data_IF_523272455136
#
_entry.id   IF_523272455136
#
_cell.length_a   1.000
_cell.length_b   1.000
_cell.length_c   1.000
_cell.angle_alpha   90.00
_cell.angle_beta   90.00
_cell.angle_gamma   90.00
#
_symmetry.space_group_name_H-M   'P 1'
#
loop_
_entity.id
_entity.type
_entity.pdbx_description
1 polymer ?
#
# COMPACT_ATOMS: atom_id res chain seq x y z
N UNK A 1 -19.11 -2.08 15.70
CA UNK A 1 -18.66 -1.17 14.64
C UNK A 1 -17.20 -0.81 16.33
N UNK A 2 -16.02 -1.35 15.41
CA UNK A 2 -15.03 -0.51 16.30
C UNK A 2 -14.26 0.31 16.36
N UNK A 3 -14.07 1.33 17.00
CA UNK A 3 -13.88 2.93 17.26
C UNK A 3 -12.61 3.18 16.47
N UNK A 4 -11.81 2.19 16.98
CA UNK A 4 -10.16 2.76 16.96
C UNK A 4 -9.77 2.44 15.53
N UNK A 5 -10.31 1.11 14.76
CA UNK A 5 -9.79 0.64 13.41
C UNK A 5 -9.96 1.96 12.41
N UNK A 6 -10.86 2.24 12.28
CA UNK A 6 -11.32 3.59 11.63
C UNK A 6 -10.34 4.89 11.92
N UNK A 7 -10.22 5.35 13.38
CA UNK A 7 -9.78 5.90 13.44
C UNK A 7 -7.92 5.81 13.31
N UNK A 8 -7.34 4.63 13.18
CA UNK A 8 -6.14 4.29 12.87
C UNK A 8 -6.23 4.23 11.70
N UNK A 9 -7.02 4.13 10.50
CA UNK A 9 -6.90 3.89 9.13
C UNK A 9 -6.81 5.77 8.60
N UNK A 10 -7.47 6.51 9.27
CA UNK A 10 -7.69 8.43 9.27
C UNK A 10 -6.37 8.67 9.43
N UNK A 11 -5.47 8.27 10.54
CA UNK A 11 -4.47 8.59 11.21
C UNK A 11 -3.57 8.23 10.01
N UNK A 12 -3.40 6.75 9.41
CA UNK A 12 -2.21 6.31 8.16
C UNK A 12 -2.48 7.33 6.98
N UNK A 13 -3.75 7.27 6.78
CA UNK A 13 -4.05 8.29 5.41
C UNK A 13 -3.76 10.04 5.73
N UNK A 14 -3.62 10.67 6.98
CA UNK A 14 -2.65 11.30 7.00
C UNK A 14 -1.31 11.79 7.33
N UNK A 15 -1.08 10.54 7.96
CA UNK A 15 0.45 10.50 7.86
C UNK A 15 1.57 10.08 6.57
N UNK A 16 0.53 9.38 5.91
CA UNK A 16 0.48 9.17 4.28
C UNK A 16 0.68 10.42 3.18
N UNK A 17 -0.22 11.37 3.75
CA UNK A 17 -0.46 12.82 2.80
C UNK A 17 0.81 13.72 3.18
N UNK A 18 1.25 13.95 4.85
CA UNK A 18 2.33 14.59 5.28
C UNK A 18 3.68 14.37 4.66
N UNK A 19 3.61 12.64 4.50
CA UNK A 19 4.96 12.18 4.21
C UNK A 19 5.22 12.58 2.28
N UNK A 20 4.18 12.12 1.89
CA UNK A 20 3.99 12.71 0.61
C UNK A 20 4.19 13.63 0.11
N UNK A 21 3.59 15.09 0.71
CA UNK A 21 3.92 16.34 0.48
C UNK A 21 5.56 16.65 0.81
N UNK A 22 6.31 15.90 1.64
CA UNK A 22 7.25 15.91 2.25
C UNK A 22 8.48 15.48 0.96
N UNK A 23 8.06 14.26 0.43
CA UNK A 23 8.88 14.38 -1.02
C UNK A 23 8.58 14.92 -2.40
N UNK A 24 7.46 15.48 -2.52
CA UNK A 24 7.62 16.77 -3.33
C UNK A 24 8.08 18.22 -2.77
N UNK A 25 8.24 18.47 -1.62
CA UNK A 25 8.67 19.51 -1.19
C UNK A 25 10.03 19.52 -1.88
N UNK A 26 10.89 17.73 -1.42
CA UNK A 26 12.68 17.81 -1.41
C UNK A 26 12.76 17.20 -3.04
N UNK A 27 11.61 17.61 -3.87
CA UNK A 27 11.46 16.96 -5.34
C UNK A 27 13.19 16.87 -6.04
N UNK A 28 13.37 18.34 -6.09
CA UNK A 28 14.80 18.86 -6.54
C UNK A 28 14.93 18.30 -8.34
N UNK A 29 14.34 18.48 -8.76
CA UNK A 29 14.10 17.76 -10.51
C UNK A 29 13.91 16.11 -10.50
N UNK A 30 14.11 15.40 -9.32
CA UNK A 30 14.34 14.23 -9.03
C UNK A 30 12.78 13.33 -9.02
N UNK A 31 12.88 12.88 -10.83
CA UNK A 31 11.66 11.96 -11.10
C UNK A 31 11.32 10.44 -10.15
N UNK A 32 12.67 10.12 -8.93
CA UNK A 32 12.04 9.38 -8.08
C UNK A 32 11.17 10.00 -6.83
N UNK A 33 11.76 10.86 -6.23
CA UNK A 33 11.03 11.44 -5.30
C UNK A 33 9.70 12.65 -5.83
N UNK A 34 9.52 12.76 -7.08
CA UNK A 34 8.24 13.19 -7.51
C UNK A 34 6.97 11.80 -7.40
N UNK A 35 7.45 10.50 -7.93
CA UNK A 35 6.54 9.52 -8.18
C UNK A 35 6.29 8.50 -6.52
N UNK A 36 7.70 9.03 -6.04
CA UNK A 36 7.57 8.46 -3.89
C UNK A 36 6.34 9.49 -3.38
N UNK A 37 6.15 10.73 -3.84
CA UNK A 37 5.43 11.87 -3.24
C UNK A 37 3.92 11.38 -3.80
N UNK A 38 3.75 11.02 -5.15
CA UNK A 38 2.63 10.62 -5.49
C UNK A 38 1.93 9.46 -5.04
N UNK A 39 2.93 8.67 -4.77
CA UNK A 39 2.28 6.98 -3.88
C UNK A 39 2.03 7.44 -2.80
N UNK A 40 2.31 8.21 -1.72
CA UNK A 40 1.80 8.11 -0.47
C UNK A 40 1.04 9.30 -0.45
N UNK A 41 0.61 10.08 -1.28
CA UNK A 41 -0.47 11.10 -1.21
C UNK A 41 -1.92 9.97 -1.96
N UNK A 42 -1.83 9.37 -3.17
CA UNK A 42 -2.50 7.79 -3.56
C UNK A 42 -2.83 7.43 -2.33
N UNK A 43 -1.84 7.05 -1.32
CA UNK A 43 -2.50 6.09 -0.32
C UNK A 43 -2.80 6.59 0.85
N UNK A 44 -2.15 7.87 1.07
CA UNK A 44 -3.17 8.67 2.00
C UNK A 44 -4.21 8.78 1.21
N UNK A 45 -4.96 9.26 0.25
CA UNK A 45 -6.35 9.28 0.25
C UNK A 45 -7.31 8.27 0.15
N UNK A 46 -6.44 6.96 -0.69
CA UNK A 46 -6.78 5.94 -0.25
C UNK A 46 -7.35 5.12 1.17
N UNK A 47 -6.47 5.04 1.99
CA UNK A 47 -6.68 4.95 3.53
C UNK A 47 -7.72 6.13 4.08
N UNK A 48 -7.92 7.11 3.32
CA UNK A 48 -9.02 8.10 4.05
C UNK A 48 -10.55 7.56 3.46
N UNK A 49 -10.54 7.20 2.21
CA UNK A 49 -11.49 6.61 1.38
C UNK A 49 -11.76 5.19 2.34
N UNK A 50 -11.00 3.99 2.42
CA UNK A 50 -10.79 3.09 3.15
C UNK A 50 -11.53 3.63 4.60
N UNK A 51 -11.21 4.25 5.56
CA UNK A 51 -11.62 4.34 6.90
C UNK A 51 -13.41 5.02 6.93
N UNK A 52 -13.53 5.82 5.76
CA UNK A 52 -14.77 6.02 5.41
C UNK A 52 -15.85 5.09 5.17
N UNK A 53 -15.37 3.80 4.42
CA UNK A 53 -15.63 2.32 3.84
C UNK A 53 -16.02 2.39 5.41
N UNK A 54 -14.76 1.48 5.80
CA UNK A 54 -14.94 0.85 7.05
C UNK A 54 -16.30 1.34 8.25
N UNK A 55 -16.46 2.53 8.05
CA UNK A 55 -17.07 3.21 9.50
C UNK A 55 -18.57 3.13 8.63
N UNK A 56 -19.02 3.15 7.26
CA UNK A 56 -20.29 4.08 6.56
C UNK A 56 -20.69 2.98 5.80
N UNK A 57 -19.88 2.32 5.14
CA UNK A 57 -20.79 2.07 4.05
C UNK A 57 -20.02 0.35 3.47
N UNK A 58 -19.28 -0.39 4.69
CA UNK A 58 -19.13 -1.68 4.26
C UNK A 58 -19.66 -2.43 3.39
N UNK A 59 -19.20 -3.48 3.08
CA UNK A 59 -20.49 -4.86 2.64
C UNK A 59 -20.50 -5.24 4.02
N UNK A 60 -19.74 -5.49 4.86
CA UNK A 60 -19.99 -6.26 5.89
C UNK A 60 -21.10 -5.52 7.02
N UNK A 61 -21.38 -4.33 6.84
CA UNK A 61 -22.13 -3.32 7.24
C UNK A 61 -23.87 -3.47 6.59
N UNK A 62 -23.45 -3.42 5.68
CA UNK A 62 -24.68 -3.46 4.77
C UNK A 62 -25.30 -4.47 4.20
N UNK A 63 -24.16 -5.44 4.13
CA UNK A 63 -25.53 -6.84 3.87
C UNK A 63 -24.83 -7.90 5.43
N UNK A 64 -24.98 -7.29 6.49
CA UNK A 64 -25.27 -8.15 7.10
C UNK A 64 -26.21 -9.24 7.86
N UNK A 65 -26.42 -10.37 7.73
CA UNK A 65 -27.18 -11.21 7.89
C UNK A 65 -28.05 -11.76 6.50
N UNK A 66 -27.32 -11.30 5.35
CA UNK A 66 -28.02 -11.70 3.99
C UNK A 66 -27.07 -13.01 3.91
N UNK A 67 -27.41 -13.70 2.99
CA UNK A 67 -27.06 -15.05 2.22
C UNK A 67 -26.57 -14.73 1.03
N UNK A 68 -27.56 -13.67 -0.17
CA UNK A 68 -26.84 -12.88 -0.83
C UNK A 68 -27.40 -11.42 -0.70
N UNK A 69 -26.30 -10.68 -1.57
CA UNK A 69 -26.30 -9.30 -1.04
C UNK A 69 -25.33 -8.44 -2.55
N UNK A 70 -26.31 -8.05 -3.34
CA UNK A 70 -25.51 -7.44 -4.95
C UNK A 70 -25.06 -5.89 -4.30
N UNK A 71 -24.79 -5.56 -3.04
CA UNK A 71 -24.18 -4.30 -2.65
C UNK A 71 -23.08 -3.85 -2.80
N UNK A 72 -22.67 -2.90 -3.34
CA UNK A 72 -21.26 -2.55 -3.63
C UNK A 72 -21.18 -1.09 -3.52
N UNK A 73 -20.20 -0.48 -2.80
CA UNK A 73 -19.72 1.03 -2.16
C UNK A 73 -18.70 1.43 -3.41
N UNK A 74 -19.09 2.26 -4.07
CA UNK A 74 -18.72 3.26 -4.97
C UNK A 74 -16.98 3.39 -4.09
N UNK A 75 -17.60 4.22 -2.64
CA UNK A 75 -15.82 4.21 -2.57
C UNK A 75 -15.21 3.23 -1.70
N UNK A 76 -15.55 2.08 -1.68
CA UNK A 76 -14.92 0.82 -1.55
C UNK A 76 -13.80 0.87 -3.11
N UNK A 77 -14.82 0.94 -4.26
CA UNK A 77 -14.29 0.84 -5.81
C UNK A 77 -12.86 1.56 -5.70
N UNK A 78 -13.48 3.03 -5.24
CA UNK A 78 -12.03 4.16 -5.37
C UNK A 78 -11.21 3.80 -4.43
N UNK A 79 -10.91 3.25 -3.87
CA UNK A 79 -10.23 3.18 -2.61
C UNK A 79 -8.98 1.80 -2.95
N UNK A 80 -9.60 0.60 -3.33
CA UNK A 80 -9.00 -0.17 -4.26
C UNK A 80 -8.29 0.70 -5.57
N UNK A 81 -9.18 0.88 -6.17
CA UNK A 81 -8.32 1.76 -7.50
C UNK A 81 -7.02 2.88 -6.97
N UNK A 82 -7.03 3.49 -6.06
CA UNK A 82 -6.28 4.40 -5.65
C UNK A 82 -4.74 3.67 -4.89
N UNK A 83 -5.56 2.45 -4.16
CA UNK A 83 -4.56 1.91 -3.89
C UNK A 83 -3.47 0.70 -4.43
N UNK A 84 -4.25 0.39 -5.74
CA UNK A 84 -3.49 -0.45 -6.39
C UNK A 84 -2.52 0.64 -7.16
N UNK A 85 -3.07 1.90 -7.75
CA UNK A 85 -2.19 3.00 -8.60
C UNK A 85 -1.00 3.66 -7.79
N UNK A 86 -1.63 3.09 -5.68
CA UNK A 86 -0.34 3.69 -5.05
C UNK A 86 0.98 3.15 -5.30
N UNK A 87 0.93 1.72 -4.98
CA UNK A 87 1.78 0.44 -5.04
C UNK A 87 2.31 0.95 -6.39
N UNK A 88 1.97 0.70 -7.75
CA UNK A 88 2.32 0.93 -8.92
C UNK A 88 2.91 1.87 -8.81
N UNK A 89 2.91 3.41 -8.52
CA UNK A 89 3.55 4.35 -8.55
C UNK A 89 5.26 4.41 -7.34
N UNK A 90 4.98 3.59 -7.02
CA UNK A 90 6.13 3.15 -6.05
C UNK A 90 6.94 2.35 -6.78
N UNK A 91 6.43 1.58 -8.19
CA UNK A 91 6.88 0.80 -8.88
C UNK A 91 8.07 1.63 -9.39
N UNK A 92 7.27 2.92 -10.41
CA UNK A 92 7.80 3.62 -10.66
C UNK A 92 8.92 4.74 -10.30
N UNK A 93 8.86 4.96 -8.96
CA UNK A 93 9.69 5.36 -8.15
C UNK A 93 11.25 4.85 -8.02
N UNK A 94 11.05 3.62 -7.64
CA UNK A 94 12.34 2.63 -7.76
C UNK A 94 12.92 2.32 -9.14
N UNK A 95 12.24 2.68 -10.48
CA UNK A 95 12.86 1.95 -11.41
C UNK A 95 13.59 3.50 -11.65
N UNK A 96 13.03 4.68 -11.21
CA UNK A 96 13.77 6.28 -11.54
C UNK A 96 15.43 5.45 -11.03
N UNK A 97 15.25 5.37 -9.56
CA UNK A 97 15.83 5.45 -8.21
C UNK A 97 17.29 4.47 -8.39
N UNK A 98 16.77 3.10 -8.87
CA UNK A 98 17.22 1.66 -8.62
C UNK A 98 17.73 1.02 -9.40
N UNK A 99 16.64 1.52 -10.84
CA UNK A 99 16.76 0.12 -11.97
C UNK A 99 17.43 0.70 -13.10
N UNK A 100 18.36 -0.21 -14.02
CA UNK A 100 19.55 -0.47 -15.16
C UNK A 100 18.43 0.12 -16.02
N UNK A 101 18.99 0.50 -17.22
CA UNK A 101 18.56 1.29 -18.52
C UNK A 101 17.50 0.20 -19.04
N UNK A 102 17.31 -1.29 -19.06
CA UNK A 102 16.14 -1.73 -19.18
C UNK A 102 14.70 -1.99 -18.39
N UNK A 103 15.36 -1.74 -17.19
CA UNK A 103 14.20 -2.40 -15.69
C UNK A 103 13.52 -0.78 -15.99
N UNK A 104 14.50 -0.30 -15.90
CA UNK A 104 13.85 1.68 -15.87
C UNK A 104 12.55 1.82 -17.46
N UNK A 105 12.84 1.04 -18.31
CA UNK A 105 11.31 1.30 -19.09
C UNK A 105 10.42 0.28 -18.59
N UNK A 106 11.01 -0.89 -18.50
CA UNK A 106 9.81 -2.60 -17.99
C UNK A 106 9.02 -2.25 -16.79
N UNK A 107 9.68 -1.34 -15.35
CA UNK A 107 8.85 -1.45 -14.61
C UNK A 107 7.69 -0.63 -14.71
N UNK A 108 8.00 0.48 -15.53
CA UNK A 108 6.65 1.58 -15.90
C UNK A 108 6.33 1.33 -16.50
N UNK A 109 6.17 0.13 -17.71
CA UNK A 109 5.08 -0.21 -18.19
C UNK A 109 4.30 -1.74 -17.66
N UNK A 110 5.16 -2.31 -16.72
CA UNK A 110 4.23 -3.19 -15.34
C UNK A 110 3.48 -2.66 -14.92
N UNK A 111 3.95 -1.21 -14.56
CA UNK A 111 2.95 -0.64 -13.57
C UNK A 111 1.85 -0.18 -14.20
N UNK A 112 1.84 0.39 -15.57
CA UNK A 112 0.64 0.85 -15.78
C UNK A 112 -0.12 -0.34 -16.42
N UNK A 113 0.46 -1.55 -16.88
CA UNK A 113 -0.62 -2.43 -17.30
C UNK A 113 -1.11 -3.31 -16.04
N UNK A 114 -0.61 -3.62 -14.90
CA UNK A 114 -0.94 -4.00 -13.68
C UNK A 114 -2.35 -3.18 -13.21
N UNK A 115 -1.91 -2.10 -12.94
CA UNK A 115 -2.87 -1.00 -12.47
C UNK A 115 -4.25 -0.99 -13.77
N UNK A 116 -3.95 -1.04 -15.08
CA UNK A 116 -5.00 -1.29 -16.34
C UNK A 116 -6.02 -2.18 -15.82
N UNK A 117 -5.41 -3.72 -15.86
CA UNK A 117 -5.74 -4.87 -15.73
C UNK A 117 -6.57 -5.46 -14.11
N UNK A 118 -5.95 -4.81 -13.04
CA UNK A 118 -6.52 -4.31 -11.75
C UNK A 118 -8.28 -3.62 -12.00
N UNK A 119 -7.69 -2.96 -12.40
CA UNK A 119 -9.03 -1.47 -12.85
C UNK A 119 -10.35 -2.32 -13.44
N UNK A 120 -9.71 -3.26 -14.38
CA UNK A 120 -11.10 -3.69 -15.72
C UNK A 120 -11.41 -4.55 -14.36
N UNK A 121 -10.65 -5.59 -14.13
CA UNK A 121 -11.06 -6.68 -12.97
C UNK A 121 -12.01 -5.89 -12.08
N UNK A 122 -11.48 -5.42 -11.16
CA UNK A 122 -12.53 -4.27 -9.85
C UNK A 122 -13.62 -3.66 -10.55
N UNK A 123 -13.90 -2.80 -11.66
CA UNK A 123 -14.70 -2.09 -12.59
C UNK A 123 -15.57 -3.91 -12.65
N UNK A 124 -15.38 -4.61 -12.89
CA UNK A 124 -16.31 -6.06 -13.94
C UNK A 124 -16.95 -6.47 -12.32
N UNK A 125 -15.88 -6.87 -10.99
CA UNK A 125 -17.00 -6.90 -10.17
C UNK A 125 -17.78 -5.89 -9.63
N UNK A 126 -17.84 -5.04 -9.73
CA UNK A 126 -18.75 -3.38 -9.43
C UNK A 126 -19.93 -3.69 -10.27
N UNK A 127 -20.35 -4.27 -11.50
CA UNK A 127 -20.91 -4.28 -12.43
C UNK A 127 -21.83 -5.95 -12.06
N UNK A 128 -20.73 -7.15 -12.13
CA UNK A 128 -21.26 -8.49 -11.93
C UNK A 128 -20.51 -8.65 -10.61
N UNK A 129 -22.03 -9.41 -9.60
CA UNK A 129 -21.86 -9.32 -8.10
C UNK A 129 -21.06 -10.45 -8.28
N UNK A 130 -19.45 -10.53 -8.20
CA UNK A 130 -18.51 -11.09 -7.64
C UNK A 130 -17.41 -10.31 -6.37
N UNK A 131 -17.73 -10.87 -5.65
CA UNK A 131 -17.72 -10.28 -3.90
C UNK A 131 -16.08 -10.21 -4.00
N UNK A 132 -15.19 -11.32 -4.36
CA UNK A 132 -13.90 -11.59 -4.70
C UNK A 132 -12.86 -10.60 -6.02
N UNK A 133 -13.63 -9.83 -6.64
CA UNK A 133 -13.13 -8.89 -7.57
C UNK A 133 -13.26 -7.98 -7.00
N UNK A 134 -14.15 -7.90 -5.89
CA UNK A 134 -14.14 -6.35 -5.05
C UNK A 134 -13.08 -7.04 -3.55
N UNK A 135 -12.28 -7.18 -3.62
CA UNK A 135 -11.74 -7.68 -2.57
C UNK A 135 -10.30 -7.22 -2.27
N UNK A 136 -10.19 -6.94 -0.54
CA UNK A 136 -8.15 -6.99 -0.39
C UNK A 136 -7.29 -7.90 -0.97
N UNK A 137 -8.46 -9.45 -0.73
CA UNK A 137 -6.98 -10.66 -1.37
C UNK A 137 -7.07 -10.37 -3.14
N UNK A 138 -7.93 -9.63 -4.02
CA UNK A 138 -7.81 -9.71 -4.91
C UNK A 138 -6.28 -8.45 -4.94
N UNK A 139 -6.51 -7.08 -4.17
CA UNK A 139 -5.18 -6.48 -4.17
C UNK A 139 -3.93 -7.04 -3.77
N UNK A 140 -4.11 -8.21 -2.77
CA UNK A 140 -2.84 -8.78 -2.27
C UNK A 140 -2.34 -9.55 -3.94
N UNK A 141 -2.75 -10.28 -4.17
CA UNK A 141 -2.34 -10.74 -5.96
C UNK A 141 -2.08 -10.04 -6.35
N UNK A 142 -2.22 -8.73 -6.48
CA UNK A 142 -1.85 -7.68 -7.66
C UNK A 142 -0.49 -7.12 -7.36
N UNK A 143 -0.11 -6.87 -5.68
CA UNK A 143 0.57 -6.37 -5.26
C UNK A 143 1.90 -6.93 -5.13
N UNK A 144 1.53 -8.24 -4.30
CA UNK A 144 2.50 -9.23 -4.15
C UNK A 144 3.98 -9.40 -5.39
N UNK A 145 3.43 -9.80 -6.38
CA UNK A 145 4.29 -9.21 -7.73
C UNK A 145 5.56 -7.98 -7.66
N UNK A 146 4.76 -7.14 -7.29
CA UNK A 146 5.47 -5.81 -6.97
C UNK A 146 6.64 -5.94 -6.11
N UNK A 147 5.74 -6.16 -4.61
CA UNK A 147 6.32 -6.69 -3.62
C UNK A 147 7.75 -7.69 -3.85
N UNK A 148 7.39 -8.50 -4.78
CA UNK A 148 8.74 -9.39 -4.60
C UNK A 148 9.83 -8.78 -5.63
N UNK A 149 9.46 -8.20 -6.55
CA UNK A 149 10.90 -7.53 -7.65
C UNK A 149 11.14 -6.56 -6.91
N UNK A 150 10.31 -5.27 -6.30
CA UNK A 150 10.86 -4.71 -5.32
C UNK A 150 12.08 -5.07 -4.57
N UNK A 151 11.66 -5.97 -3.95
CA UNK A 151 12.51 -6.73 -2.36
C UNK A 151 13.54 -6.80 -3.25
N UNK A 152 13.72 -7.71 -4.68
CA UNK A 152 14.98 -8.69 -5.12
C UNK A 152 15.86 -7.30 -5.78
N UNK A 153 15.16 -6.21 -6.63
CA UNK A 153 15.85 -5.12 -7.08
C UNK A 153 16.68 -4.48 -5.90
N UNK A 154 16.00 -4.05 -5.33
CA UNK A 154 17.20 -3.79 -4.08
C UNK A 154 18.35 -4.46 -2.75
N UNK A 155 18.05 -5.32 -2.87
CA UNK A 155 18.44 -6.39 -1.61
C UNK A 155 19.67 -6.87 -2.78
N UNK A 156 19.25 -7.07 -3.96
CA UNK A 156 20.53 -7.67 -5.44
C UNK A 156 21.66 -6.30 -5.22
N UNK A 157 21.06 -5.21 -5.35
CA UNK A 157 22.09 -3.75 -5.60
C UNK A 157 22.71 -3.50 -3.95
N UNK A 158 21.93 -4.04 -3.13
CA UNK A 158 22.75 -3.39 -1.93
C UNK A 158 23.83 -4.15 -1.49
N UNK A 159 23.61 -5.98 -2.36
CA UNK A 159 24.73 -6.40 -1.48
C UNK A 159 26.01 -6.58 -2.51
N UNK A 160 25.76 -5.61 -3.63
CA UNK A 160 26.84 -5.62 -4.98
C UNK A 160 27.06 -4.03 -4.94
N UNK A 161 26.61 -2.81 -4.51
CA UNK A 161 26.77 -1.26 -4.41
C UNK A 161 27.24 -0.90 -3.32
N UNK A 162 26.41 -1.43 -2.38
CA UNK A 162 26.46 -1.14 -0.57
C UNK A 162 25.42 0.36 -0.39
N UNK A 163 24.99 0.57 -1.42
CA UNK A 163 24.25 2.09 -1.36
C UNK A 163 23.51 2.40 -0.25
N UNK A 164 22.91 3.37 0.27
CA UNK A 164 22.38 3.59 1.56
C UNK A 164 21.28 3.55 0.99
N UNK A 165 20.17 4.10 0.17
CA UNK A 165 18.96 3.88 -0.45
C UNK A 165 18.92 2.66 -1.10
N UNK A 166 19.67 1.77 -1.43
CA UNK A 166 19.14 0.41 -1.51
C UNK A 166 18.82 -0.24 0.00
N UNK A 167 19.93 -0.49 0.92
CA UNK A 167 19.85 -0.64 2.31
C UNK A 167 18.26 0.29 2.57
N UNK A 168 17.92 1.23 2.63
CA UNK A 168 16.78 1.94 2.97
C UNK A 168 15.59 1.48 1.95
N UNK A 169 15.49 1.02 1.03
CA UNK A 169 14.43 0.12 0.47
C UNK A 169 14.47 -1.27 0.66
N UNK A 170 15.48 -2.28 0.65
CA UNK A 170 15.35 -3.22 1.37
C UNK A 170 15.05 -3.84 2.58
N UNK A 171 14.92 -2.77 3.51
CA UNK A 171 14.54 -2.52 4.82
C UNK A 171 12.79 -1.58 4.47
N UNK A 172 12.65 -1.26 4.08
CA UNK A 172 11.47 -0.92 3.62
C UNK A 172 10.48 -1.79 3.21
N UNK A 173 11.10 -3.23 2.17
CA UNK A 173 10.20 -4.33 1.69
C UNK A 173 10.06 -5.35 2.79
N UNK A 174 11.32 -5.47 3.61
CA UNK A 174 11.33 -6.42 4.46
C UNK A 174 10.51 -5.82 5.33
N UNK A 175 10.42 -4.41 5.83
CA UNK A 175 9.50 -4.48 7.41
C UNK A 175 7.92 -4.59 7.07
N UNK A 176 7.26 -3.90 5.68
CA UNK A 176 6.42 -4.23 5.04
C UNK A 176 5.61 -5.86 5.50
N UNK A 177 6.92 -6.69 5.03
CA UNK A 177 6.93 -7.87 5.18
C UNK A 177 6.47 -8.77 6.24
N UNK A 178 6.88 -7.91 7.51
CA UNK A 178 6.97 -7.72 8.99
C UNK A 178 5.81 -7.83 8.89
N UNK A 179 5.50 -6.05 9.06
CA UNK A 179 3.67 -5.73 9.02
C UNK A 179 2.67 -6.92 8.53
N UNK A 180 2.58 -7.12 7.48
CA UNK A 180 2.12 -8.41 6.67
C UNK A 180 1.96 -9.79 7.42
N UNK A 181 3.21 -10.28 7.71
CA UNK A 181 3.15 -11.23 8.55
C UNK A 181 2.61 -11.40 10.26
N UNK A 182 2.68 -9.94 10.52
CA UNK A 182 2.52 -9.87 12.13
C UNK A 182 0.76 -9.56 12.10
N UNK A 183 0.30 -9.39 11.08
CA UNK A 183 -1.41 -9.42 10.52
C UNK A 183 -2.14 -10.34 10.94
N UNK A 184 -1.18 -11.39 9.90
CA UNK A 184 -1.94 -12.96 9.72
C UNK A 184 -1.70 -13.79 10.85
N UNK A 185 -0.41 -13.49 11.47
CA UNK A 185 -0.28 -14.22 12.61
C UNK A 185 -1.83 -13.26 13.87
N UNK A 186 -1.45 -12.39 14.08
CA UNK A 186 -2.43 -11.90 14.96
C UNK A 186 -3.81 -12.71 14.75
N UNK A 187 -4.27 -12.54 13.62
CA UNK A 187 -5.08 -13.05 12.84
C UNK A 187 -5.81 -14.62 13.28
N UNK A 188 -4.52 -15.19 13.27
CA UNK A 188 -4.67 -16.75 12.96
C UNK A 188 -4.44 -17.17 14.22
N UNK A 189 -4.01 -16.57 15.32
CA UNK A 189 -3.40 -16.79 16.96
C UNK A 189 -5.23 -16.38 17.82
N UNK A 190 -6.03 -16.04 16.87
CA UNK A 190 -7.37 -15.78 17.96
C UNK A 190 -6.90 -14.74 19.10
N UNK A 191 -5.97 -13.67 18.87
CA UNK A 191 -5.84 -12.55 19.29
C UNK A 191 -6.89 -11.62 19.55
N UNK A 192 -7.79 -10.99 18.52
CA UNK A 192 -8.36 -10.23 18.40
C UNK A 192 -10.00 -10.88 19.57
N UNK A 193 -10.15 -11.60 19.55
CA UNK A 193 -11.43 -12.32 20.39
C UNK A 193 -11.11 -12.64 22.18
N UNK A 194 -9.33 -13.03 22.15
CA UNK A 194 -8.99 -12.94 23.40
C UNK A 194 -8.60 -12.18 24.19
N UNK A 195 -8.75 -10.46 23.46
CA UNK A 195 -8.86 -9.66 24.37
C UNK A 195 -10.08 -8.87 24.50
N UNK A 196 -10.78 -9.18 23.16
CA UNK A 196 -12.08 -8.57 23.28
C UNK A 196 -12.89 -9.34 24.70
N UNK A 197 -12.41 -10.47 25.23
CA UNK A 197 -13.12 -11.24 26.42
C UNK A 197 -12.62 -10.08 27.65
N UNK A 198 -11.47 -9.54 27.59
CA UNK A 198 -10.98 -8.87 28.59
C UNK A 198 -11.48 -7.59 28.29
N UNK A 199 -11.83 -7.17 27.30
CA UNK A 199 -12.42 -5.21 27.08
C UNK A 199 -11.35 -4.64 26.49
N UNK A 200 -10.77 -5.29 25.74
CA UNK A 200 -9.64 -4.74 24.80
C UNK A 200 -10.29 -4.67 23.61
N UNK A 201 -10.30 -3.48 23.10
CA UNK A 201 -11.20 -3.37 21.71
C UNK A 201 -9.37 -3.30 20.70
N UNK A 202 -8.97 -4.61 20.48
CA UNK A 202 -7.74 -4.15 19.58
C UNK A 202 -7.87 -5.14 18.78
N UNK A 203 -8.64 -4.82 16.93
CA UNK A 203 -8.55 -5.98 15.84
C UNK A 203 -6.91 -5.90 15.57
N UNK A 204 -6.84 -7.39 14.48
CA UNK A 204 -6.00 -7.39 13.47
C UNK A 204 -5.46 -5.98 12.96
N UNK A 205 -7.07 -5.41 12.16
CA UNK A 205 -6.54 -4.30 11.65
C UNK A 205 -6.30 -2.96 12.47
N UNK A 206 -6.41 -3.05 13.33
CA UNK A 206 -5.19 -2.01 14.65
C UNK A 206 -3.90 -2.06 14.19
N UNK A 207 -3.64 -3.67 14.20
CA UNK A 207 -1.99 -4.07 14.40
C UNK A 207 -1.57 -3.66 13.17
N UNK A 208 -2.49 -3.80 12.20
CA UNK A 208 -1.79 -3.72 10.48
C UNK A 208 -1.70 -2.17 10.24
N UNK A 209 -2.77 -1.28 10.80
CA UNK A 209 -2.76 0.25 10.21
C UNK A 209 -1.62 0.83 11.12
N UNK A 210 -1.04 0.29 12.75
CA UNK A 210 0.13 0.44 13.49
C UNK A 210 1.19 0.05 12.92
N UNK A 211 1.25 -0.90 12.13
CA UNK A 211 2.82 -1.07 11.28
C UNK A 211 2.75 -0.64 10.16
N UNK A 212 1.55 0.27 9.46
CA UNK A 212 1.92 0.66 7.72
C UNK A 212 1.68 2.31 8.36
N UNK A 213 1.73 2.83 9.82
CA UNK A 213 1.88 3.97 10.06
C UNK A 213 3.97 4.05 10.32
N UNK A 214 4.28 3.42 11.38
CA UNK A 214 5.67 3.49 11.68
C UNK A 214 6.29 3.05 9.95
N UNK A 215 5.52 2.08 9.25
CA UNK A 215 6.15 2.04 7.73
C UNK A 215 6.29 3.22 6.79
N UNK A 216 5.09 3.72 7.27
CA UNK A 216 5.15 5.35 6.14
C UNK A 216 6.13 6.38 7.01
N UNK A 217 6.06 6.24 8.38
CA UNK A 217 7.16 7.39 9.05
C UNK A 217 9.03 6.56 8.51
N UNK A 218 8.94 5.40 8.08
CA UNK A 218 10.28 5.33 8.18
C UNK A 218 10.49 6.11 6.85
N UNK A 219 9.52 5.06 5.77
CA UNK A 219 9.97 5.92 4.16
C UNK A 219 10.32 7.25 4.05
N UNK A 220 9.34 7.90 4.97
CA UNK A 220 9.88 9.44 4.67
C UNK A 220 11.08 9.76 5.50
N UNK A 221 11.03 9.01 6.90
CA UNK A 221 13.00 9.12 7.56
C UNK A 221 14.12 8.87 6.74
N UNK A 222 13.99 7.26 5.96
CA UNK A 222 15.09 6.60 5.90
C UNK A 222 15.54 6.75 3.83
N UNK A 223 13.83 6.81 3.46
CA UNK A 223 14.02 7.01 2.25
C UNK A 223 14.42 8.00 1.57
N UNK A 224 13.48 9.07 1.87
CA UNK A 224 13.57 10.42 1.56
C UNK A 224 14.49 11.34 1.59
N UNK A 225 15.64 11.19 2.15
CA UNK A 225 17.04 11.80 2.51
C UNK A 225 18.03 10.98 1.47
N UNK A 226 17.63 9.94 0.89
CA UNK A 226 18.64 8.58 0.28
C UNK A 226 17.67 8.96 -1.61
N UNK A 227 16.94 9.25 -2.05
CA UNK A 227 16.08 8.98 -2.67
C UNK A 227 16.71 9.86 -3.84
N UNK A 228 17.41 9.43 -5.32
CA UNK A 228 17.94 10.61 -6.54
C UNK A 228 17.60 9.40 -7.25
N UNK A 229 17.75 10.10 -8.72
CA UNK A 229 17.46 9.53 -9.64
C UNK A 229 19.29 8.76 -10.27
N UNK A 230 18.83 7.62 -10.78
CA UNK A 230 20.26 7.00 -10.69
C UNK A 230 21.02 7.62 -12.24
N UNK A 231 21.88 8.30 -12.53
CA UNK A 231 22.62 9.48 -13.30
C UNK A 231 23.12 8.14 -14.30
N UNK A 232 22.00 7.80 -15.61
CA UNK A 232 22.32 6.83 -16.49
C UNK A 232 23.59 7.62 -17.22
N UNK A 233 24.90 6.86 -16.64
CA UNK A 233 25.79 7.28 -17.48
C UNK A 233 25.92 6.98 -18.75
N UNK A 234 25.39 7.68 -19.91
CA UNK A 234 25.18 7.29 -21.44
C UNK A 234 26.43 6.65 -21.99
#
# INVERSE_FOLDING_TARGET
MEPTSSLLVYLLGLVAIVVGFYFLRIRDNHQSRLWWGIALLLWGIGALLGGTDYQALSYELKCAGKKVCSYISWVEIYYYLISIASINAMVIAVAYSSAGKVMARTLPAYAAMNTALYSALCLTGAFIPNRFLVSFDLIVLFTTPSYVVLFIINTTRYFKLREKLDLALMATWLSLGVVMATYYLYLGLGYPERLWERGIWFSENDVLHVGLILWMLYIGFAVAKNAKDLTVRV
#
